data_IF_509094972528
#
_entry.id   IF_509094972528
#
_cell.length_a   1.000
_cell.length_b   1.000
_cell.length_c   1.000
_cell.angle_alpha   90.00
_cell.angle_beta   90.00
_cell.angle_gamma   90.00
#
_symmetry.space_group_name_H-M   'P 1'
#
loop_
_entity.id
_entity.type
_entity.pdbx_description
1 polymer ?
#
# COMPACT_ATOMS: atom_id res chain seq x y z
N UNK A 1 39.56 -26.92 -20.83
CA UNK A 1 38.42 -25.91 -20.90
C UNK A 1 37.50 -25.68 -19.98
N UNK A 2 38.71 -24.63 -19.32
CA UNK A 2 38.35 -23.69 -18.34
C UNK A 2 37.52 -22.27 -18.87
N UNK A 3 36.57 -21.97 -18.63
CA UNK A 3 35.36 -20.99 -19.06
C UNK A 3 36.84 -19.19 -18.01
N UNK A 4 36.94 -18.59 -18.12
CA UNK A 4 37.88 -17.55 -17.84
C UNK A 4 37.27 -17.24 -16.65
N UNK A 5 37.92 -16.15 -15.54
CA UNK A 5 37.00 -16.10 -14.56
C UNK A 5 36.45 -14.50 -14.88
N UNK A 6 36.95 -13.98 -15.78
CA UNK A 6 35.75 -12.87 -16.21
C UNK A 6 34.50 -13.30 -17.00
N UNK A 7 34.28 -14.38 -17.08
CA UNK A 7 32.99 -14.85 -17.90
C UNK A 7 32.51 -15.35 -16.46
N UNK A 8 32.75 -15.96 -16.05
CA UNK A 8 31.85 -16.25 -14.38
C UNK A 8 31.71 -15.15 -13.93
N UNK A 9 32.16 -14.06 -13.55
CA UNK A 9 31.74 -12.57 -13.51
C UNK A 9 31.09 -12.15 -14.16
N UNK A 10 30.54 -11.96 -15.25
CA UNK A 10 29.68 -11.49 -16.27
C UNK A 10 28.72 -12.42 -16.02
N UNK A 11 28.50 -14.02 -15.97
CA UNK A 11 27.61 -14.79 -15.36
C UNK A 11 26.83 -14.27 -14.60
N UNK A 12 27.54 -14.15 -13.01
CA UNK A 12 27.14 -13.96 -11.79
C UNK A 12 26.14 -12.14 -11.79
N UNK A 13 27.14 -11.34 -12.70
CA UNK A 13 26.48 -10.14 -12.31
C UNK A 13 25.36 -10.16 -13.37
N UNK A 14 24.79 -10.95 -14.32
CA UNK A 14 23.69 -11.11 -14.77
C UNK A 14 22.40 -11.58 -15.09
N UNK A 15 22.87 -12.89 -13.56
CA UNK A 15 21.90 -13.13 -12.30
C UNK A 15 21.13 -12.67 -11.44
N UNK A 16 22.37 -11.74 -10.78
CA UNK A 16 22.01 -10.78 -9.87
C UNK A 16 21.03 -9.48 -10.64
N UNK A 17 21.62 -9.07 -11.81
CA UNK A 17 20.20 -7.75 -12.69
C UNK A 17 19.12 -8.21 -12.17
N UNK A 18 19.14 -9.50 -12.98
CA UNK A 18 17.14 -10.03 -13.16
C UNK A 18 16.66 -10.26 -11.62
N UNK A 19 17.33 -10.28 -10.42
CA UNK A 19 16.51 -10.49 -9.13
C UNK A 19 16.18 -9.10 -9.12
N UNK A 20 16.80 -7.73 -9.42
CA UNK A 20 16.91 -6.39 -8.44
C UNK A 20 15.45 -5.97 -9.47
N UNK A 21 15.20 -6.11 -10.99
CA UNK A 21 14.10 -5.39 -12.05
C UNK A 21 12.73 -5.70 -11.83
N UNK A 22 12.99 -6.76 -10.23
CA UNK A 22 11.10 -7.35 -10.51
C UNK A 22 10.07 -6.57 -8.98
N UNK A 23 11.17 -6.04 -8.20
CA UNK A 23 10.93 -5.57 -7.04
C UNK A 23 11.11 -3.71 -6.56
N UNK A 24 12.39 -3.34 -7.15
CA UNK A 24 12.50 -1.80 -7.11
C UNK A 24 12.07 -1.21 -8.63
N UNK A 25 10.89 -0.66 -8.51
CA UNK A 25 10.27 0.52 -10.26
C UNK A 25 8.91 0.22 -10.90
N UNK A 26 8.49 -1.16 -10.14
CA UNK A 26 7.51 -0.69 -11.02
C UNK A 26 6.41 -0.75 -8.94
N UNK A 27 5.38 0.51 -9.28
CA UNK A 27 4.70 0.33 -8.06
C UNK A 27 3.69 -0.70 -7.86
N UNK A 28 2.96 -0.78 -6.59
CA UNK A 28 1.77 -1.96 -5.93
C UNK A 28 1.29 -2.02 -6.98
N UNK A 29 1.13 -3.61 -8.28
CA UNK A 29 -0.01 -3.67 -8.94
C UNK A 29 -1.44 -3.04 -8.54
N UNK A 30 -2.61 -2.22 -9.15
CA UNK A 30 -3.45 -2.02 -9.33
C UNK A 30 -4.67 -2.23 -8.53
N UNK A 31 -4.30 -3.93 -8.41
CA UNK A 31 -5.53 -4.62 -7.26
C UNK A 31 -5.18 -4.73 -5.80
N UNK A 32 -3.33 -4.81 -5.78
CA UNK A 32 -3.14 -5.00 -4.38
C UNK A 32 -3.17 -3.30 -3.99
N UNK A 33 -3.12 -2.71 -4.88
CA UNK A 33 -3.36 -1.12 -4.43
C UNK A 33 -4.67 -0.71 -3.67
N UNK A 34 -5.97 -1.07 -4.76
CA UNK A 34 -7.04 -1.19 -3.99
C UNK A 34 -7.46 -1.61 -2.85
N UNK A 35 -6.64 -3.06 -2.86
CA UNK A 35 -6.79 -4.23 -1.60
C UNK A 35 -6.01 -2.95 -0.25
N UNK A 36 -5.05 -2.47 -0.54
CA UNK A 36 -4.42 -1.47 0.40
C UNK A 36 -4.99 -0.40 0.67
N UNK A 37 -6.25 0.38 0.01
CA UNK A 37 -7.19 1.17 -0.28
C UNK A 37 -8.29 0.97 0.41
N UNK A 38 -9.05 -0.09 0.26
CA UNK A 38 -9.87 -1.09 1.00
C UNK A 38 -9.69 -0.84 2.72
N UNK A 39 -8.17 -1.01 2.94
CA UNK A 39 -8.16 -1.28 4.61
C UNK A 39 -7.97 -0.13 5.25
N UNK A 40 -6.87 0.72 4.82
CA UNK A 40 -6.58 2.06 5.23
C UNK A 40 -7.10 3.53 5.04
N UNK A 41 -7.98 3.26 3.93
CA UNK A 41 -8.62 4.84 3.65
C UNK A 41 -9.88 4.76 3.53
N UNK A 42 -10.77 3.69 3.24
CA UNK A 42 -12.07 3.43 3.21
C UNK A 42 -12.33 3.31 4.43
N UNK A 43 -12.55 4.77 4.92
CA UNK A 43 -12.36 4.44 6.49
C UNK A 43 -13.57 5.77 7.21
N UNK A 44 -14.75 5.68 7.64
CA UNK A 44 -14.92 6.75 8.59
C UNK A 44 -14.26 7.13 10.12
N UNK A 45 -14.38 8.21 10.05
CA UNK A 45 -13.27 8.85 11.46
C UNK A 45 -14.75 9.91 12.23
N UNK A 46 -14.67 8.86 13.40
CA UNK A 46 -15.73 10.02 14.49
C UNK A 46 -14.82 11.69 15.01
N UNK A 47 -15.81 12.52 14.75
CA UNK A 47 -14.91 13.74 15.40
C UNK A 47 -15.14 13.92 16.83
N UNK A 48 -15.45 13.38 17.91
CA UNK A 48 -15.14 13.98 19.11
C UNK A 48 -13.92 12.41 19.44
N UNK A 49 -14.01 11.67 18.98
CA UNK A 49 -13.12 10.45 19.99
C UNK A 49 -12.50 10.13 18.43
N UNK A 50 -11.89 10.00 17.18
CA UNK A 50 -10.78 10.42 16.12
C UNK A 50 -11.27 8.63 15.92
N UNK A 51 -12.13 7.77 16.42
CA UNK A 51 -11.88 6.26 16.13
C UNK A 51 -11.76 6.13 14.87
N UNK A 52 -11.70 4.91 14.23
CA UNK A 52 -11.71 5.25 12.73
C UNK A 52 -12.66 3.72 13.08
N UNK A 53 -13.89 3.94 12.05
CA UNK A 53 -15.31 3.16 11.98
C UNK A 53 -15.16 2.34 10.62
N UNK A 54 -16.30 1.62 10.17
CA UNK A 54 -16.59 1.52 8.87
C UNK A 54 -17.04 1.96 7.86
N UNK A 55 -16.67 2.04 6.29
CA UNK A 55 -17.41 3.59 5.85
C UNK A 55 -19.20 3.20 5.80
N UNK A 56 -19.64 1.80 5.88
CA UNK A 56 -21.18 1.80 6.08
C UNK A 56 -21.89 2.47 7.44
N UNK A 57 -20.83 2.65 8.51
CA UNK A 57 -21.08 2.80 10.17
C UNK A 57 -21.85 3.85 9.93
N UNK A 58 -23.13 3.99 10.78
CA UNK A 58 -23.78 5.25 10.92
C UNK A 58 -23.58 5.92 12.06
N UNK A 59 -22.83 4.97 13.18
CA UNK A 59 -22.76 5.10 14.38
C UNK A 59 -21.73 4.89 14.92
N UNK A 60 -20.77 5.65 15.70
CA UNK A 60 -19.49 5.26 16.05
C UNK A 60 -19.19 3.93 17.03
N UNK A 61 -18.55 3.35 16.76
CA UNK A 61 -18.22 1.73 17.85
C UNK A 61 -18.13 2.07 19.12
N UNK A 62 -17.40 3.90 19.55
CA UNK A 62 -16.72 3.50 20.76
C UNK A 62 -17.51 3.90 21.32
N UNK A 63 -17.97 3.08 22.91
CA UNK A 63 -18.92 4.02 24.14
C UNK A 63 -18.44 5.20 24.47
N UNK A 64 -17.29 5.26 24.49
CA UNK A 64 -16.08 6.85 25.00
C UNK A 64 -17.03 8.02 24.09
N UNK A 65 -17.86 8.01 23.40
CA UNK A 65 -17.99 9.22 22.66
C UNK A 65 -19.84 8.64 22.68
N UNK A 66 -20.49 7.93 23.40
CA UNK A 66 -22.21 8.12 23.59
C UNK A 66 -22.67 7.54 22.18
N UNK A 67 -22.31 6.75 21.58
CA UNK A 67 -22.17 6.15 20.21
C UNK A 67 -22.75 7.30 18.97
N UNK A 68 -21.96 8.69 18.98
CA UNK A 68 -22.40 10.10 18.16
C UNK A 68 -22.24 9.80 16.63
N UNK A 69 -23.43 9.66 16.01
CA UNK A 69 -23.41 9.89 15.00
C UNK A 69 -22.85 10.97 13.69
N UNK A 70 -21.85 11.05 14.36
CA UNK A 70 -21.18 12.94 13.81
C UNK A 70 -19.94 12.50 13.20
N UNK A 71 -19.90 11.30 12.30
CA UNK A 71 -19.06 10.88 11.79
C UNK A 71 -18.66 11.82 9.98
N UNK A 72 -17.02 11.84 9.90
CA UNK A 72 -16.40 12.45 8.87
C UNK A 72 -15.78 10.62 8.02
N UNK A 73 -15.33 11.33 6.65
CA UNK A 73 -14.57 10.52 5.78
C UNK A 73 -13.52 11.15 6.29
N UNK A 74 -12.60 9.60 6.21
CA UNK A 74 -10.90 9.58 6.10
C UNK A 74 -10.56 10.66 4.99
N UNK A 75 -9.55 11.75 5.70
CA UNK A 75 -8.78 12.50 4.14
C UNK A 75 -8.39 11.08 3.24
N UNK A 76 -8.36 11.11 1.85
CA UNK A 76 -8.21 10.35 0.76
C UNK A 76 -6.68 10.93 0.53
N UNK A 77 -5.79 10.00 0.73
CA UNK A 77 -4.31 10.25 0.38
C UNK A 77 -4.21 9.40 -1.02
N UNK A 78 -3.98 10.35 -1.75
CA UNK A 78 -3.50 9.31 -3.48
C UNK A 78 -2.36 8.94 -2.75
N UNK A 79 -2.25 7.32 -2.98
CA UNK A 79 -0.80 6.35 -2.81
C UNK A 79 -0.86 6.83 -4.33
N UNK A 80 0.65 7.63 -4.43
CA UNK A 80 1.28 8.13 -5.86
C UNK A 80 1.40 6.52 -6.79
N UNK A 81 0.24 6.56 -7.56
CA UNK A 81 1.00 5.15 -9.03
C UNK A 81 2.68 5.65 -8.92
N UNK A 82 3.16 4.06 -9.30
CA UNK A 82 4.80 4.49 -9.81
C UNK A 82 4.77 5.24 -11.27
N UNK A 83 5.00 6.09 -11.62
CA UNK A 83 5.35 6.61 -13.02
C UNK A 83 5.18 5.57 -14.04
N UNK A 84 4.07 5.64 -15.22
CA UNK A 84 3.83 4.43 -15.93
C UNK A 84 5.22 5.41 -16.27
N UNK A 85 6.36 4.41 -17.28
CA UNK A 85 7.08 4.60 -18.23
C UNK A 85 6.39 4.36 -19.84
#
# INVERSE_FOLDING_TARGET
MGKDCTTLHRIWKRATQTMSDVWCGKGYPPTLQKLAEKYKVDKKICRKCGAKNAIRATNCRKRACGHSTDLRDRHEMEMKSGKQN
#
